data_IF_088254552982
#
_entry.id   IF_088254552982
#
_cell.length_a   1.000
_cell.length_b   1.000
_cell.length_c   1.000
_cell.angle_alpha   90.00
_cell.angle_beta   90.00
_cell.angle_gamma   90.00
#
_symmetry.space_group_name_H-M   'P 1'
#
loop_
_entity.id
_entity.type
_entity.pdbx_description
1 polymer ?
#
# COMPACT_ATOMS: atom_id res chain seq x y z
N UNK A 1 -8.45 -54.46 8.25
CA UNK A 1 -8.20 -54.11 10.53
C UNK A 1 -7.11 -55.40 10.68
N UNK A 2 -6.13 -54.93 11.07
CA UNK A 2 -5.09 -55.93 11.82
C UNK A 2 -5.47 -56.22 13.47
N UNK A 3 -6.47 -55.76 13.96
CA UNK A 3 -6.66 -56.28 15.21
C UNK A 3 -8.19 -55.47 15.50
N UNK A 4 -9.30 -56.17 16.21
CA UNK A 4 -10.85 -56.47 16.42
C UNK A 4 -10.86 -55.11 17.72
N UNK A 5 -9.91 -55.18 18.48
CA UNK A 5 -9.73 -53.82 19.84
C UNK A 5 -8.91 -52.96 19.25
N UNK A 6 -9.03 -51.80 19.11
CA UNK A 6 -8.22 -50.54 18.49
C UNK A 6 -7.07 -50.43 19.83
N UNK A 7 -7.52 -50.25 21.07
CA UNK A 7 -7.18 -49.98 22.30
C UNK A 7 -6.28 -51.28 22.93
N UNK A 8 -6.21 -52.57 22.45
CA UNK A 8 -5.34 -53.22 22.58
C UNK A 8 -4.06 -53.20 21.28
N UNK A 9 -4.45 -53.05 20.21
CA UNK A 9 -3.64 -52.73 19.29
C UNK A 9 -2.33 -51.25 19.96
N UNK A 10 -3.23 -50.54 20.30
CA UNK A 10 -2.46 -49.29 20.61
C UNK A 10 -1.56 -49.35 21.96
N UNK A 11 -1.73 -50.19 22.77
CA UNK A 11 -1.20 -50.69 24.07
C UNK A 11 0.27 -51.63 23.38
N UNK A 12 -0.07 -52.43 22.79
CA UNK A 12 0.64 -53.34 21.93
C UNK A 12 1.79 -52.62 21.62
N UNK A 13 1.50 -51.77 20.51
CA UNK A 13 2.24 -50.95 19.91
C UNK A 13 3.36 -49.99 20.86
N UNK A 14 2.56 -49.05 22.00
CA UNK A 14 3.18 -48.05 23.12
C UNK A 14 4.26 -49.08 23.68
N UNK A 15 4.00 -50.41 23.70
CA UNK A 15 5.22 -51.03 24.45
C UNK A 15 6.38 -51.24 23.61
N UNK A 16 5.49 -51.46 22.34
CA UNK A 16 6.88 -52.23 21.09
C UNK A 16 7.53 -50.80 21.20
N UNK A 17 7.08 -49.52 21.20
CA UNK A 17 8.00 -48.24 20.74
C UNK A 17 9.21 -47.95 21.94
N UNK A 18 8.74 -48.17 23.63
CA UNK A 18 9.21 -48.34 24.67
C UNK A 18 10.29 -49.06 24.28
N UNK A 19 10.01 -50.69 24.15
CA UNK A 19 11.41 -51.67 23.87
C UNK A 19 12.53 -50.92 22.48
N UNK A 20 11.80 -50.40 21.71
CA UNK A 20 12.55 -49.28 20.71
C UNK A 20 13.28 -48.17 20.91
N UNK A 21 13.17 -47.63 21.64
CA UNK A 21 13.79 -46.39 22.12
C UNK A 21 14.61 -46.59 23.36
N UNK A 22 14.67 -47.98 23.74
CA UNK A 22 15.77 -48.22 24.98
C UNK A 22 16.89 -48.89 23.84
N UNK A 23 16.78 -49.42 22.55
CA UNK A 23 17.44 -49.51 21.49
C UNK A 23 17.99 -48.39 20.76
N UNK A 24 17.45 -47.50 20.63
CA UNK A 24 18.10 -46.40 20.05
C UNK A 24 17.35 -46.48 18.73
N UNK A 25 16.66 -47.40 18.51
CA UNK A 25 15.67 -47.01 16.81
C UNK A 25 14.46 -46.21 16.74
N UNK A 26 15.20 -45.44 16.88
CA UNK A 26 14.45 -43.50 16.91
C UNK A 26 12.96 -43.27 15.64
N UNK A 27 13.26 -43.95 14.70
CA UNK A 27 12.47 -43.38 13.31
C UNK A 27 11.66 -44.56 14.05
N UNK A 28 11.87 -45.79 14.17
CA UNK A 28 10.77 -46.87 14.08
C UNK A 28 9.64 -46.98 15.12
N UNK A 29 10.48 -46.16 16.29
CA UNK A 29 9.89 -45.73 18.01
C UNK A 29 8.74 -45.01 17.72
N UNK A 30 8.96 -43.60 16.82
CA UNK A 30 8.65 -42.35 16.59
C UNK A 30 7.37 -42.67 16.05
N UNK A 31 7.03 -43.72 14.43
CA UNK A 31 6.17 -44.27 13.78
C UNK A 31 5.14 -45.18 15.10
N UNK A 32 5.89 -45.81 15.44
CA UNK A 32 4.98 -46.61 16.71
C UNK A 32 3.93 -45.99 17.65
N UNK A 33 4.89 -45.33 18.42
CA UNK A 33 4.47 -43.93 19.05
C UNK A 33 3.10 -43.43 18.26
N UNK A 34 3.40 -42.76 16.97
CA UNK A 34 2.34 -41.85 16.49
C UNK A 34 1.20 -43.21 15.78
N UNK A 35 1.55 -44.32 15.23
CA UNK A 35 0.12 -45.38 15.04
C UNK A 35 -0.75 -45.65 16.50
N UNK A 36 -0.15 -45.56 17.43
CA UNK A 36 -0.38 -46.21 18.57
C UNK A 36 -1.59 -44.70 19.19
N UNK A 37 -0.77 -43.57 18.48
CA UNK A 37 -1.82 -42.33 19.18
C UNK A 37 -3.14 -42.87 18.38
N UNK A 38 -2.81 -42.90 16.95
CA UNK A 38 -4.39 -42.85 16.00
C UNK A 38 -5.27 -44.40 16.68
N UNK A 39 -4.62 -45.02 17.05
CA UNK A 39 -5.56 -46.64 17.61
C UNK A 39 -6.10 -45.77 18.83
N UNK A 40 -5.80 -45.32 19.48
CA UNK A 40 -6.10 -44.25 20.58
C UNK A 40 -7.13 -43.73 20.62
N UNK A 41 -6.90 -42.38 19.31
CA UNK A 41 -8.14 -41.82 19.08
C UNK A 41 -9.46 -42.22 18.39
N UNK A 42 -8.60 -43.54 17.82
CA UNK A 42 -10.18 -44.29 17.38
C UNK A 42 -11.32 -45.17 18.32
N UNK A 43 -9.80 -45.69 19.48
CA UNK A 43 -10.97 -45.68 20.85
C UNK A 43 -11.25 -44.91 21.11
N UNK A 44 -11.15 -43.36 21.28
CA UNK A 44 -11.75 -42.31 21.80
C UNK A 44 -11.17 -42.60 23.23
N UNK A 45 -9.84 -43.40 23.73
CA UNK A 45 -9.40 -43.55 25.23
C UNK A 45 -8.33 -42.24 25.21
N UNK A 46 -9.17 -41.19 25.94
CA UNK A 46 -8.52 -40.43 26.18
C UNK A 46 -7.07 -40.41 27.90
N UNK A 47 -7.52 -41.32 28.54
CA UNK A 47 -6.57 -41.81 29.24
C UNK A 47 -5.20 -41.87 28.64
N UNK A 48 -5.20 -42.71 27.51
CA UNK A 48 -4.31 -43.61 26.65
C UNK A 48 -3.96 -42.85 25.77
N UNK A 49 -4.45 -41.65 25.37
CA UNK A 49 -3.65 -40.19 24.64
C UNK A 49 -3.11 -39.69 25.93
N UNK A 50 -3.30 -39.47 27.09
CA UNK A 50 -2.90 -38.57 27.87
C UNK A 50 -1.59 -38.96 28.03
N UNK A 51 -1.29 -40.60 28.56
CA UNK A 51 -0.04 -41.21 29.02
C UNK A 51 0.97 -40.83 27.09
N UNK A 52 -0.05 -40.81 26.41
CA UNK A 52 1.35 -41.05 24.83
C UNK A 52 1.93 -40.07 24.83
N UNK A 53 1.31 -38.50 24.89
CA UNK A 53 1.50 -37.10 25.03
C UNK A 53 2.66 -36.82 26.20
N UNK A 54 2.44 -37.75 27.23
CA UNK A 54 3.77 -37.68 27.94
C UNK A 54 4.79 -38.15 27.85
N UNK A 55 4.81 -39.48 27.00
CA UNK A 55 5.76 -40.45 26.51
C UNK A 55 6.48 -40.00 25.36
N UNK A 56 5.46 -38.84 24.23
CA UNK A 56 6.03 -38.57 23.16
C UNK A 56 6.99 -37.19 23.65
N UNK A 57 6.69 -36.15 25.23
CA UNK A 57 7.46 -35.55 25.73
C UNK A 57 8.71 -36.08 25.82
N UNK A 58 8.77 -37.21 26.50
CA UNK A 58 10.15 -37.72 26.91
C UNK A 58 11.14 -38.20 25.87
N UNK A 59 10.54 -38.82 25.11
CA UNK A 59 11.15 -38.89 23.57
C UNK A 59 11.58 -37.88 22.80
N UNK A 60 10.65 -36.90 22.88
CA UNK A 60 11.10 -35.30 22.26
C UNK A 60 12.33 -34.64 23.42
N UNK A 61 12.43 -34.87 25.06
CA UNK A 61 13.39 -34.58 25.39
C UNK A 61 14.75 -35.18 25.08
N UNK A 62 14.56 -36.68 24.61
CA UNK A 62 15.89 -37.58 24.00
C UNK A 62 16.22 -37.30 22.82
N UNK A 63 15.35 -37.01 21.72
CA UNK A 63 15.97 -36.70 20.32
C UNK A 63 16.31 -35.45 19.89
N UNK A 64 16.25 -34.50 21.28
CA UNK A 64 16.50 -33.21 21.41
C UNK A 64 18.43 -32.92 21.50
N UNK A 65 18.29 -34.10 22.30
CA UNK A 65 20.17 -33.96 22.87
C UNK A 65 20.87 -34.85 21.43
N UNK A 66 20.19 -35.46 20.83
CA UNK A 66 20.61 -35.91 19.55
C UNK A 66 20.73 -34.95 18.71
N UNK A 67 20.01 -33.62 18.63
CA UNK A 67 19.54 -32.73 17.64
C UNK A 67 19.16 -33.36 16.59
N UNK A 68 18.08 -34.60 16.94
CA UNK A 68 16.93 -35.32 15.86
C UNK A 68 15.71 -34.40 15.27
N UNK A 69 16.07 -33.37 14.64
CA UNK A 69 14.75 -32.30 14.26
C UNK A 69 13.68 -32.59 13.17
N UNK A 70 13.88 -33.51 12.49
CA UNK A 70 13.22 -34.29 11.39
C UNK A 70 12.28 -34.91 12.15
N UNK A 71 12.81 -36.02 13.41
CA UNK A 71 11.93 -36.57 13.99
C UNK A 71 11.08 -36.25 14.69
N UNK A 72 11.33 -35.04 15.77
CA UNK A 72 10.67 -34.25 16.78
C UNK A 72 9.55 -33.75 15.73
N UNK A 73 9.75 -33.66 14.45
CA UNK A 73 8.70 -32.87 13.88
C UNK A 73 7.63 -33.38 12.98
N UNK A 74 8.33 -34.55 12.75
CA UNK A 74 7.92 -36.06 12.45
C UNK A 74 6.65 -36.50 13.19
N UNK A 75 6.86 -36.52 14.85
CA UNK A 75 5.86 -37.11 15.66
C UNK A 75 4.85 -35.79 16.06
N UNK A 76 5.42 -34.33 16.29
CA UNK A 76 4.71 -33.40 16.75
C UNK A 76 3.06 -33.51 15.40
N UNK A 77 4.04 -33.88 14.37
CA UNK A 77 3.22 -33.38 13.36
C UNK A 77 2.23 -35.07 12.75
N UNK A 78 2.96 -35.80 13.24
CA UNK A 78 2.02 -37.69 13.54
C UNK A 78 0.92 -37.13 14.04
N UNK A 79 0.95 -37.03 15.89
CA UNK A 79 -0.01 -36.63 16.62
C UNK A 79 -0.91 -35.95 16.68
N UNK A 80 -1.11 -34.69 15.66
CA UNK A 80 -1.75 -33.87 15.37
C UNK A 80 -2.27 -32.77 16.34
N UNK A 81 -2.05 -33.21 17.85
CA UNK A 81 -2.54 -32.90 19.24
C UNK A 81 -1.63 -31.15 19.19
N UNK A 82 -1.87 -30.09 18.78
CA UNK A 82 -0.74 -28.87 18.57
C UNK A 82 -0.62 -28.19 19.60
N UNK A 83 -2.13 -28.48 20.74
CA UNK A 83 -2.36 -27.22 21.63
C UNK A 83 -1.85 -28.09 22.74
N UNK A 84 -1.67 -29.00 22.63
CA UNK A 84 -0.80 -29.83 24.24
C UNK A 84 0.91 -29.69 23.71
N UNK A 85 1.11 -29.83 22.75
CA UNK A 85 2.06 -30.29 22.27
C UNK A 85 2.82 -28.79 21.69
N UNK A 86 2.59 -27.42 22.39
CA UNK A 86 2.80 -26.46 21.27
C UNK A 86 4.04 -25.85 22.18
N UNK A 87 4.68 -26.26 22.97
CA UNK A 87 5.98 -26.54 23.76
C UNK A 87 7.27 -26.87 22.64
N UNK A 88 6.86 -27.33 21.57
CA UNK A 88 7.79 -27.94 20.41
C UNK A 88 8.00 -26.89 19.49
N UNK A 89 6.90 -25.90 19.39
CA UNK A 89 7.46 -24.74 18.60
C UNK A 89 7.94 -23.68 19.28
N UNK A 90 8.17 -24.05 20.67
CA UNK A 90 9.45 -22.92 21.44
C UNK A 90 10.51 -23.26 21.42
N UNK A 91 10.69 -24.72 21.22
CA UNK A 91 12.03 -25.97 21.28
C UNK A 91 12.32 -25.42 19.80
N UNK A 92 11.64 -25.41 18.93
CA UNK A 92 12.36 -25.24 17.58
C UNK A 92 12.57 -23.95 17.51
N UNK A 93 12.13 -23.08 17.86
CA UNK A 93 12.18 -21.18 17.54
C UNK A 93 13.38 -21.15 18.38
N UNK A 94 13.88 -21.61 19.49
CA UNK A 94 14.90 -21.13 20.54
C UNK A 94 15.89 -21.97 19.66
N UNK A 95 15.62 -22.77 18.36
CA UNK A 95 16.76 -23.49 18.36
C UNK A 95 17.31 -23.02 16.94
N UNK A 96 16.35 -22.45 16.05
CA UNK A 96 16.69 -21.44 14.90
C UNK A 96 16.46 -22.79 13.93
N UNK A 97 15.40 -23.91 14.19
CA UNK A 97 14.91 -25.00 13.52
C UNK A 97 13.59 -25.12 12.93
N UNK A 98 12.96 -23.82 12.99
CA UNK A 98 11.47 -23.16 12.99
C UNK A 98 11.27 -24.20 11.17
N UNK A 99 12.14 -23.89 10.48
CA UNK A 99 12.06 -24.46 8.92
C UNK A 99 11.31 -25.98 8.65
N UNK A 100 12.05 -27.01 9.75
CA UNK A 100 11.40 -27.97 9.50
C UNK A 100 9.80 -27.96 9.65
N UNK A 101 9.60 -27.04 10.16
CA UNK A 101 7.84 -27.53 10.07
C UNK A 101 6.98 -26.88 9.08
N UNK A 102 7.72 -26.14 7.78
CA UNK A 102 7.98 -25.80 6.63
C UNK A 102 8.21 -26.27 5.85
N UNK A 103 8.45 -27.95 5.42
CA UNK A 103 8.79 -28.31 4.56
C UNK A 103 7.57 -28.80 3.69
N UNK A 104 8.27 -29.31 2.26
CA UNK A 104 7.15 -29.90 1.67
C UNK A 104 6.52 -30.74 1.74
N UNK A 105 5.02 -30.37 1.84
CA UNK A 105 3.70 -30.93 2.00
C UNK A 105 3.21 -30.92 3.64
N UNK A 106 3.50 -29.76 4.38
CA UNK A 106 3.09 -29.53 5.51
C UNK A 106 1.89 -28.47 5.44
N UNK A 107 2.20 -27.96 3.87
CA UNK A 107 0.84 -26.98 3.43
C UNK A 107 -0.96 -27.99 3.52
N UNK A 108 -0.58 -29.22 3.52
CA UNK A 108 -1.89 -29.86 3.91
C UNK A 108 -2.24 -30.31 5.24
N UNK A 109 -1.82 -29.95 5.58
CA UNK A 109 -2.32 -29.93 6.97
C UNK A 109 -2.86 -28.71 7.80
N UNK A 110 -4.28 -28.35 7.71
CA UNK A 110 -4.70 -27.41 8.45
C UNK A 110 -4.67 -27.05 9.75
N UNK A 111 -4.84 -28.33 10.41
CA UNK A 111 -4.67 -28.02 12.15
C UNK A 111 -3.13 -27.32 12.28
N UNK A 112 -2.16 -27.73 11.37
CA UNK A 112 -0.71 -27.27 11.61
C UNK A 112 -0.71 -25.61 11.49
N UNK A 113 -1.33 -25.33 10.63
CA UNK A 113 -1.56 -23.84 10.20
C UNK A 113 -2.21 -23.34 10.98
N UNK A 114 -3.47 -23.57 11.50
CA UNK A 114 -3.98 -22.56 12.53
C UNK A 114 -3.04 -22.74 13.70
N UNK A 115 -2.50 -23.79 14.21
CA UNK A 115 -2.24 -23.91 15.99
C UNK A 115 -0.24 -22.90 15.74
N UNK A 116 0.53 -22.81 14.68
CA UNK A 116 1.57 -21.91 13.93
C UNK A 116 0.98 -20.80 14.70
N UNK A 117 -0.31 -20.14 13.44
CA UNK A 117 -1.19 -18.79 13.94
C UNK A 117 -0.85 -18.41 15.02
N UNK A 118 -1.83 -19.30 15.65
CA UNK A 118 -2.61 -19.11 17.62
C UNK A 118 -0.95 -18.98 18.37
N UNK A 119 0.36 -19.47 17.77
CA UNK A 119 1.38 -19.52 18.41
C UNK A 119 1.86 -18.36 18.55
N UNK A 120 2.46 -17.80 16.90
CA UNK A 120 2.71 -16.59 16.42
C UNK A 120 2.52 -15.71 16.62
N UNK A 121 0.50 -15.20 16.74
CA UNK A 121 0.33 -14.34 16.97
C UNK A 121 0.19 -13.75 18.10
N UNK A 122 0.22 -14.42 19.08
CA UNK A 122 0.72 -12.84 20.35
C UNK A 122 1.65 -12.62 20.50
N UNK A 123 3.44 -13.58 19.73
CA UNK A 123 4.32 -13.18 19.79
C UNK A 123 4.97 -12.33 18.70
N UNK A 124 3.76 -11.76 17.69
CA UNK A 124 4.50 -11.50 16.16
C UNK A 124 5.11 -9.77 16.35
N UNK A 125 5.36 -9.32 17.61
CA UNK A 125 5.93 -7.78 17.59
C UNK A 125 7.68 -8.08 17.61
N UNK A 126 7.42 -9.83 17.76
CA UNK A 126 9.27 -9.59 18.77
C UNK A 126 9.82 -10.61 17.66
N UNK A 127 9.14 -11.42 16.72
CA UNK A 127 9.83 -12.33 16.06
C UNK A 127 9.34 -12.49 14.66
N UNK A 128 8.66 -10.90 13.71
CA UNK A 128 8.29 -10.41 12.61
C UNK A 128 8.50 -11.16 11.33
N UNK A 129 9.87 -11.61 11.66
CA UNK A 129 10.79 -12.49 10.28
C UNK A 129 10.25 -14.45 10.43
N UNK A 130 10.13 -14.57 11.70
CA UNK A 130 9.40 -15.84 11.85
C UNK A 130 8.05 -15.87 10.89
N UNK A 131 7.49 -15.17 11.78
CA UNK A 131 5.88 -14.68 11.14
C UNK A 131 5.71 -14.78 9.78
N UNK A 132 6.31 -13.74 9.22
CA UNK A 132 6.65 -13.41 7.84
C UNK A 132 7.05 -14.56 6.77
N UNK A 133 7.97 -15.82 7.19
CA UNK A 133 8.20 -16.78 6.78
C UNK A 133 7.53 -17.79 6.45
N UNK A 134 6.44 -17.59 7.95
CA UNK A 134 5.51 -18.98 8.35
C UNK A 134 4.14 -18.60 6.79
N UNK A 135 4.02 -17.36 7.16
CA UNK A 135 2.74 -16.88 6.60
C UNK A 135 2.75 -16.88 4.98
N UNK A 136 4.21 -16.10 4.80
CA UNK A 136 4.35 -16.86 2.95
C UNK A 136 4.15 -18.74 2.61
N UNK A 137 4.46 -19.46 3.60
CA UNK A 137 4.68 -20.96 3.22
C UNK A 137 3.30 -21.20 2.94
N UNK A 138 2.57 -20.87 4.28
CA UNK A 138 1.09 -21.15 4.49
C UNK A 138 0.21 -20.24 3.05
N UNK A 139 1.04 -19.29 2.04
CA UNK A 139 -0.25 -18.20 1.59
C UNK A 139 -0.76 -17.65 2.10
N UNK A 140 -0.17 -16.89 2.98
CA UNK A 140 -1.35 -16.09 4.23
C UNK A 140 -0.84 -14.65 3.89
N UNK A 141 -1.28 -14.54 2.42
CA UNK A 141 -0.94 -13.10 2.03
C UNK A 141 -1.64 -11.91 2.63
N UNK A 142 -2.87 -11.74 3.25
CA UNK A 142 -3.46 -11.11 3.59
C UNK A 142 -2.91 -10.78 4.87
N UNK A 143 -2.44 -12.04 5.92
CA UNK A 143 -1.67 -11.94 7.07
C UNK A 143 -0.33 -10.97 6.77
N UNK A 144 0.17 -11.12 6.38
CA UNK A 144 1.41 -10.78 5.77
C UNK A 144 1.01 -9.08 5.74
N UNK A 145 0.12 -8.62 4.85
CA UNK A 145 -0.27 -7.54 4.14
C UNK A 145 -0.78 -6.55 5.39
N UNK A 146 -1.63 -7.04 6.16
CA UNK A 146 -1.65 -6.53 7.42
C UNK A 146 -0.71 -6.16 8.69
N UNK A 147 0.36 -6.93 8.72
CA UNK A 147 1.61 -6.50 9.57
C UNK A 147 2.13 -5.73 9.18
N UNK A 148 2.43 -5.24 7.31
CA UNK A 148 3.04 -4.20 6.65
C UNK A 148 2.07 -2.86 6.86
N UNK A 149 0.70 -3.17 6.68
CA UNK A 149 -0.20 -2.17 7.23
C UNK A 149 -0.44 -1.81 8.55
N UNK A 150 -0.09 -2.33 9.52
CA UNK A 150 -0.05 -1.99 11.37
C UNK A 150 1.67 -1.54 11.26
N UNK A 151 3.01 -2.02 11.03
CA UNK A 151 4.08 -1.28 11.10
C UNK A 151 3.77 -0.12 10.21
N UNK A 152 3.48 0.58 9.12
CA UNK A 152 3.07 1.61 7.92
C UNK A 152 2.56 2.45 9.21
N UNK A 153 1.02 1.98 10.09
CA UNK A 153 0.62 2.85 11.06
C UNK A 153 1.26 3.24 12.19
N UNK A 154 1.76 2.81 12.55
CA UNK A 154 2.59 2.51 13.82
C UNK A 154 3.44 3.78 13.66
N UNK A 155 4.02 3.81 12.87
CA UNK A 155 5.04 4.82 11.95
C UNK A 155 3.89 6.36 11.92
N UNK A 156 2.95 6.18 11.07
CA UNK A 156 2.24 7.34 11.03
C UNK A 156 1.61 7.81 12.06
N UNK A 157 1.02 6.90 12.46
CA UNK A 157 0.18 7.65 14.58
C UNK A 157 0.37 8.47 15.46
N UNK A 158 2.14 8.85 15.49
CA UNK A 158 2.54 10.13 16.21
C UNK A 158 3.04 10.66 15.43
N UNK A 159 3.26 10.89 14.06
CA UNK A 159 3.34 12.12 13.14
C UNK A 159 1.32 12.58 13.05
N UNK A 160 0.84 11.76 12.73
CA UNK A 160 -0.85 12.57 12.57
C UNK A 160 -0.85 13.27 14.54
N UNK A 161 -0.78 12.39 15.50
CA UNK A 161 -1.25 12.71 16.59
C UNK A 161 -0.71 13.99 17.41
N UNK A 162 1.09 14.21 16.39
CA UNK A 162 1.49 15.08 17.05
C UNK A 162 1.79 16.56 15.82
N UNK A 163 1.66 16.40 15.06
CA UNK A 163 2.09 17.35 13.83
C UNK A 163 0.58 17.82 13.40
N UNK A 164 -0.36 17.61 14.08
CA UNK A 164 -1.88 18.08 13.24
C UNK A 164 -1.33 19.83 13.82
N UNK A 165 -2.20 20.98 13.05
CA UNK A 165 -1.97 20.83 11.88
C UNK A 165 -0.76 21.03 11.04
N UNK A 166 0.61 21.80 11.48
CA UNK A 166 1.45 21.66 10.96
C UNK A 166 2.89 20.62 11.27
N UNK A 167 3.32 20.14 10.09
CA UNK A 167 4.52 18.88 10.83
C UNK A 167 5.78 19.99 10.25
N UNK A 168 6.63 19.68 10.88
CA UNK A 168 7.85 20.39 11.34
C UNK A 168 8.94 19.68 9.60
N UNK A 169 9.61 20.05 8.71
CA UNK A 169 10.74 19.34 8.01
C UNK A 169 12.01 19.27 8.42
N UNK A 170 11.77 18.00 8.02
CA UNK A 170 13.34 17.33 8.52
C UNK A 170 13.68 16.10 7.97
N UNK A 171 15.25 15.84 7.85
CA UNK A 171 15.77 14.27 7.12
C UNK A 171 15.03 13.18 7.73
N UNK A 172 14.74 13.33 9.03
CA UNK A 172 14.42 11.72 9.87
C UNK A 172 12.95 12.22 9.56
N UNK A 173 11.60 13.12 9.26
CA UNK A 173 10.65 13.02 8.36
C UNK A 173 10.62 12.13 7.33
N UNK A 174 11.44 12.68 6.56
CA UNK A 174 11.41 12.04 5.28
C UNK A 174 11.59 10.58 5.22
N UNK A 175 12.78 10.08 6.08
CA UNK A 175 12.97 8.71 6.63
C UNK A 175 12.23 7.95 6.92
N UNK A 176 11.30 8.69 7.83
CA UNK A 176 9.82 8.34 8.16
C UNK A 176 8.67 8.10 7.84
N UNK A 177 8.54 9.05 6.97
CA UNK A 177 7.57 8.46 5.69
C UNK A 177 7.95 7.84 4.30
N UNK A 178 9.09 7.57 3.81
CA UNK A 178 9.55 6.74 2.84
C UNK A 178 9.28 5.58 3.58
N UNK A 179 9.75 5.39 4.41
CA UNK A 179 9.52 3.70 5.32
C UNK A 179 7.98 3.49 5.27
N UNK A 180 7.23 4.15 5.54
CA UNK A 180 5.53 4.41 6.34
C UNK A 180 5.08 3.77 4.64
N UNK A 181 5.93 4.66 3.74
CA UNK A 181 4.75 4.63 1.98
C UNK A 181 5.33 3.67 0.78
N UNK A 182 6.71 2.80 1.33
CA UNK A 182 6.92 1.66 1.25
C UNK A 182 6.50 0.35 1.72
N UNK A 183 6.26 0.50 3.06
CA UNK A 183 5.29 -0.30 4.11
C UNK A 183 3.64 -0.30 4.05
N UNK A 184 3.00 0.53 3.41
CA UNK A 184 2.19 0.50 2.45
C UNK A 184 1.93 0.20 1.25
N UNK A 185 2.51 0.30 0.35
CA UNK A 185 2.73 -0.64 -1.14
C UNK A 185 3.30 -1.98 -0.67
N UNK A 186 3.79 -2.55 -0.12
CA UNK A 186 3.98 -3.66 0.55
C UNK A 186 2.69 -4.45 0.84
N UNK A 187 2.22 -3.64 1.93
CA UNK A 187 0.71 -3.99 1.97
C UNK A 187 -0.34 -4.05 1.00
N UNK A 188 -0.52 -3.10 0.07
CA UNK A 188 -1.00 -3.19 -0.83
C UNK A 188 -1.07 -4.53 -2.16
N UNK A 189 0.36 -4.64 -2.46
CA UNK A 189 0.79 -5.94 -3.59
C UNK A 189 0.31 -6.88 -2.88
N UNK A 190 0.07 -7.63 -1.10
CA UNK A 190 -0.12 -8.28 -0.35
C UNK A 190 -1.36 -8.44 -0.17
N UNK A 191 -2.02 -7.72 -0.24
CA UNK A 191 -3.63 -7.44 -0.07
C UNK A 191 -4.18 -7.98 -1.23
N UNK A 192 -3.71 -7.41 -2.65
CA UNK A 192 -3.62 -8.24 -4.03
C UNK A 192 -3.61 -9.70 -4.19
N UNK A 193 -2.56 -9.97 -3.85
CA UNK A 193 -2.41 -11.43 -4.08
C UNK A 193 -3.29 -12.34 -3.29
N UNK A 194 -3.71 -11.71 -2.17
CA UNK A 194 -4.77 -12.47 -0.82
C UNK A 194 -6.16 -12.11 -1.34
N UNK A 195 -6.38 -11.32 -2.60
CA UNK A 195 -7.96 -11.16 -3.30
C UNK A 195 -9.09 -10.11 -2.62
N UNK A 196 -8.36 -9.39 -1.66
CA UNK A 196 -8.50 -8.27 -0.24
C UNK A 196 -8.58 -7.00 -1.46
N UNK A 197 -9.47 -6.77 -2.75
CA UNK A 197 -9.47 -5.21 -3.47
C UNK A 197 -9.72 -4.75 -2.24
N UNK A 198 -10.74 -4.03 -1.66
CA UNK A 198 -11.09 -2.95 -0.52
C UNK A 198 -9.82 -2.93 0.04
N UNK A 199 -8.98 -3.89 0.62
CA UNK A 199 -7.70 -2.72 1.38
C UNK A 199 -6.81 -3.07 0.90
N UNK A 200 -6.65 -3.72 -0.65
CA UNK A 200 -5.52 -3.07 -1.23
C UNK A 200 -5.61 -1.83 -2.41
N UNK A 201 -6.76 -1.30 -2.01
CA UNK A 201 -7.03 0.28 -2.75
C UNK A 201 -6.71 1.16 -1.56
N UNK A 202 -7.34 0.73 -0.47
CA UNK A 202 -7.09 1.57 0.84
C UNK A 202 -5.89 1.83 1.28
N UNK A 203 -4.65 0.94 0.89
CA UNK A 203 -3.45 0.94 1.42
C UNK A 203 -2.79 1.62 0.45
N UNK A 204 -3.19 1.21 -0.90
CA UNK A 204 -2.48 2.09 -1.84
C UNK A 204 -2.76 3.65 -1.89
N UNK A 205 -4.37 3.93 -1.81
CA UNK A 205 -4.39 5.23 -1.76
C UNK A 205 -3.95 5.94 -0.04
N UNK A 206 -3.51 5.10 0.70
CA UNK A 206 -2.99 5.86 1.98
C UNK A 206 -1.51 5.94 1.29
N UNK A 207 -0.91 5.11 0.47
CA UNK A 207 0.51 4.98 0.25
C UNK A 207 1.00 6.23 -0.90
N UNK A 208 -0.19 6.81 -1.69
CA UNK A 208 0.20 7.95 -2.61
C UNK A 208 -0.41 9.07 -1.59
N UNK A 209 -1.19 9.39 -0.49
CA UNK A 209 -0.86 10.44 0.50
C UNK A 209 0.08 10.90 0.72
N UNK A 210 0.68 9.46 1.40
CA UNK A 210 2.51 9.65 1.95
C UNK A 210 3.07 10.52 1.11
N UNK A 211 3.07 10.18 -0.10
CA UNK A 211 4.06 10.19 -1.28
C UNK A 211 3.83 11.72 -1.43
N UNK A 212 3.02 12.08 -1.89
CA UNK A 212 2.19 13.73 -1.44
C UNK A 212 2.77 14.46 -0.52
N UNK A 213 2.35 13.95 0.32
CA UNK A 213 3.18 14.82 2.08
C UNK A 213 4.84 14.87 2.05
N UNK A 214 5.41 13.71 1.30
CA UNK A 214 7.02 13.27 1.07
C UNK A 214 7.02 14.87 -0.19
N UNK A 215 6.37 14.77 -0.87
CA UNK A 215 6.39 15.73 -2.19
C UNK A 215 6.21 17.43 -1.63
N UNK A 216 5.81 17.77 -0.25
CA UNK A 216 5.02 18.81 0.20
C UNK A 216 6.74 19.00 1.27
N UNK A 217 7.37 18.19 1.70
CA UNK A 217 8.25 18.17 2.95
C UNK A 217 9.42 18.55 1.65
N UNK A 218 9.87 17.55 0.86
CA UNK A 218 10.88 17.81 -0.06
C UNK A 218 10.96 18.99 -1.31
N UNK A 219 9.95 20.19 -1.18
CA UNK A 219 9.98 21.74 -1.60
C UNK A 219 10.13 22.34 -0.62
N UNK A 220 9.62 22.35 0.59
CA UNK A 220 10.20 22.84 1.82
C UNK A 220 11.43 23.32 2.06
N UNK A 221 12.16 24.59 2.48
CA UNK A 221 13.25 24.57 2.84
C UNK A 221 13.21 23.68 4.84
N UNK A 222 14.31 22.96 4.57
CA UNK A 222 14.54 22.22 6.29
C UNK A 222 14.11 23.09 7.70
N UNK A 223 13.37 22.49 8.44
CA UNK A 223 12.88 23.16 8.88
C UNK A 223 11.92 24.11 9.42
N UNK A 224 11.24 24.16 8.11
CA UNK A 224 10.04 25.01 8.16
C UNK A 224 9.07 23.82 8.18
N UNK A 225 7.77 24.66 8.85
CA UNK A 225 5.95 23.85 9.09
C UNK A 225 5.48 23.74 7.19
N UNK A 226 4.90 22.85 7.15
CA UNK A 226 4.06 22.20 6.01
C UNK A 226 2.83 21.63 6.92
N UNK A 227 1.84 21.64 5.95
CA UNK A 227 1.00 21.49 6.50
C UNK A 227 0.86 19.90 6.26
N UNK A 228 0.06 19.07 7.35
CA UNK A 228 0.33 17.59 7.65
C UNK A 228 -1.30 17.29 7.04
N UNK A 229 -1.26 16.81 5.54
CA UNK A 229 -2.53 15.94 4.94
C UNK A 229 -3.11 14.55 5.62
N UNK A 230 -1.63 13.91 6.19
CA UNK A 230 -1.88 12.68 6.53
C UNK A 230 -2.86 12.30 7.89
N UNK A 231 -3.78 13.25 8.25
CA UNK A 231 -4.93 13.35 9.08
C UNK A 231 -6.51 13.10 8.07
N UNK A 232 -6.42 13.67 7.13
CA UNK A 232 -7.41 13.57 6.16
C UNK A 232 -7.74 12.13 5.92
N UNK A 233 -9.41 11.89 6.09
CA UNK A 233 -9.81 10.81 5.98
C UNK A 233 -9.89 10.52 4.21
N UNK A 234 -9.99 9.10 4.13
CA UNK A 234 -9.56 8.22 2.74
C UNK A 234 -10.98 8.95 1.84
N UNK A 235 -11.82 9.51 2.14
CA UNK A 235 -12.31 10.49 1.17
C UNK A 235 -12.11 11.56 0.82
N UNK A 236 -11.98 12.38 2.09
CA UNK A 236 -11.22 13.86 1.59
C UNK A 236 -9.81 13.56 0.96
N UNK A 237 -8.96 12.78 1.09
CA UNK A 237 -7.79 12.50 0.25
C UNK A 237 -7.79 12.01 -0.94
N UNK A 238 -9.05 11.45 -1.20
CA UNK A 238 -9.91 11.18 -2.28
C UNK A 238 -10.29 12.34 -3.07
N UNK A 239 -11.50 12.95 -2.22
CA UNK A 239 -11.80 14.30 -3.07
C UNK A 239 -10.02 15.17 -3.50
N UNK A 240 -9.18 15.28 -2.35
CA UNK A 240 -8.43 16.29 -3.27
C UNK A 240 -7.48 15.45 -4.21
N UNK A 241 -7.52 14.69 -4.39
CA UNK A 241 -7.04 13.48 -5.33
C UNK A 241 -7.41 14.25 -6.79
N UNK A 242 -8.83 14.17 -6.54
CA UNK A 242 -10.14 14.11 -7.19
C UNK A 242 -10.50 15.79 -7.90
N UNK A 243 -10.45 16.06 -6.74
CA UNK A 243 -10.43 17.32 -6.76
C UNK A 243 -9.63 18.37 -7.49
N UNK A 244 -8.04 18.22 -6.84
CA UNK A 244 -7.08 18.44 -7.81
C UNK A 244 -6.03 18.08 -8.60
N UNK A 245 -6.49 16.64 -8.82
CA UNK A 245 -5.81 15.54 -9.63
C UNK A 245 -4.94 16.73 -10.98
N UNK A 246 -3.37 16.08 -10.15
CA UNK A 246 -2.52 17.52 -10.52
C UNK A 246 -3.27 18.06 -11.92
N UNK A 247 -4.08 19.15 -11.98
CA UNK A 247 -4.18 19.60 -12.75
C UNK A 247 -3.95 21.31 -12.92
N UNK A 248 -2.92 20.97 -13.40
CA UNK A 248 -1.98 22.68 -13.41
C UNK A 248 -2.39 22.92 -14.14
N UNK A 249 -3.49 24.10 -13.30
CA UNK A 249 -4.17 25.31 -13.87
C UNK A 249 -2.96 25.95 -14.54
N UNK A 250 -2.40 25.77 -15.85
CA UNK A 250 -1.68 26.70 -16.54
C UNK A 250 -2.31 27.55 -16.15
N UNK A 251 -3.57 28.04 -16.76
CA UNK A 251 -4.10 29.44 -16.66
C UNK A 251 -4.18 30.46 -15.43
N UNK A 252 -4.23 30.08 -13.81
CA UNK A 252 -3.98 30.37 -12.82
C UNK A 252 -2.38 30.27 -12.50
N UNK A 253 -1.92 29.59 -13.31
CA UNK A 253 0.31 29.92 -13.07
C UNK A 253 0.14 31.25 -14.02
N UNK A 254 -0.06 30.65 -15.15
CA UNK A 254 0.16 32.23 -15.85
C UNK A 254 -0.64 33.71 -15.24
N UNK A 255 -1.42 33.82 -14.66
CA UNK A 255 -2.13 34.30 -14.27
C UNK A 255 -1.01 35.39 -13.07
N UNK A 256 -0.67 34.04 -12.46
CA UNK A 256 0.21 34.56 -11.26
C UNK A 256 1.56 35.55 -11.99
N UNK A 257 2.21 34.49 -12.57
CA UNK A 257 3.59 34.26 -12.98
C UNK A 257 3.67 35.24 -13.87
N UNK A 258 3.06 35.27 -14.88
CA UNK A 258 3.17 35.90 -16.27
C UNK A 258 2.56 37.82 -16.12
N UNK A 259 1.39 37.61 -15.68
CA UNK A 259 0.30 38.27 -15.78
C UNK A 259 0.39 39.66 -14.47
N UNK A 260 0.25 38.78 -13.27
CA UNK A 260 0.71 39.64 -11.99
C UNK A 260 1.74 40.46 -12.10
N UNK A 261 2.97 39.10 -12.21
CA UNK A 261 4.41 39.43 -11.83
C UNK A 261 5.12 40.04 -12.79
N UNK A 262 5.10 39.48 -13.76
CA UNK A 262 5.95 40.22 -15.01
C UNK A 262 6.86 39.82 -15.43
N UNK A 263 7.13 38.20 -15.21
CA UNK A 263 8.21 37.12 -15.50
C UNK A 263 7.93 36.59 -17.07
N UNK A 264 8.86 37.21 -17.95
CA UNK A 264 8.94 36.83 -19.28
C UNK A 264 9.54 35.78 -19.75
N UNK A 265 10.36 35.25 -18.48
CA UNK A 265 11.24 34.49 -18.61
C UNK A 265 10.39 33.01 -18.67
N UNK A 266 9.28 33.18 -17.49
CA UNK A 266 8.45 32.00 -17.42
C UNK A 266 7.29 31.64 -18.30
N UNK A 267 7.40 33.07 -19.30
CA UNK A 267 6.54 32.51 -20.73
C UNK A 267 7.48 31.94 -21.76
N UNK A 268 8.38 32.10 -21.70
CA UNK A 268 9.27 31.63 -22.86
C UNK A 268 9.65 30.62 -22.62
N UNK A 269 10.03 30.11 -21.08
CA UNK A 269 10.09 28.12 -20.51
C UNK A 269 9.03 27.82 -20.52
N UNK A 270 7.61 28.32 -20.65
CA UNK A 270 6.44 27.71 -21.10
C UNK A 270 5.84 27.12 -22.54
N UNK A 271 6.11 27.94 -23.15
CA UNK A 271 5.81 28.06 -24.76
C UNK A 271 6.94 27.07 -25.35
N UNK A 272 8.22 26.82 -24.94
CA UNK A 272 9.01 26.02 -25.26
C UNK A 272 8.81 24.31 -24.75
N UNK A 273 7.59 24.10 -23.78
CA UNK A 273 7.44 23.23 -23.11
C UNK A 273 6.28 22.40 -23.37
N UNK A 274 5.41 23.65 -23.58
CA UNK A 274 3.73 23.23 -24.01
C UNK A 274 2.94 24.45 -24.87
N UNK A 275 2.24 24.27 -25.49
CA UNK A 275 1.23 24.39 -26.69
C UNK A 275 0.41 25.43 -25.95
N UNK A 276 0.08 26.80 -26.28
CA UNK A 276 -0.98 27.09 -25.86
C UNK A 276 -1.90 27.28 -26.25
N UNK A 277 -3.24 26.67 -25.44
CA UNK A 277 -4.30 26.58 -25.77
C UNK A 277 -5.20 26.99 -25.88
N UNK A 278 -6.89 26.78 -26.39
CA UNK A 278 -7.21 28.59 -26.46
C UNK A 278 -8.30 27.95 -24.90
N UNK A 279 -8.36 26.92 -24.39
CA UNK A 279 -8.52 26.57 -22.99
C UNK A 279 -8.24 27.32 -21.88
N UNK A 280 -6.54 27.03 -22.13
CA UNK A 280 -6.14 28.07 -20.91
C UNK A 280 -5.99 29.50 -20.94
N UNK A 281 -6.57 29.76 -22.32
CA UNK A 281 -6.47 31.41 -21.88
C UNK A 281 -7.74 31.43 -21.93
N UNK A 282 -8.83 30.94 -22.25
CA UNK A 282 -10.03 31.08 -21.31
C UNK A 282 -10.13 31.29 -20.00
N UNK A 283 -9.16 30.18 -19.25
CA UNK A 283 -9.23 30.45 -17.90
C UNK A 283 -8.35 31.41 -17.49
N UNK A 284 -7.68 31.49 -17.97
CA UNK A 284 -6.95 32.94 -17.85
C UNK A 284 -7.75 34.34 -17.64
N UNK A 285 -8.64 34.11 -18.49
CA UNK A 285 -9.57 35.39 -19.20
C UNK A 285 -11.23 35.57 -18.05
N UNK A 286 -11.43 34.19 -18.05
CA UNK A 286 -11.99 34.21 -16.67
C UNK A 286 -11.93 34.41 -15.55
N UNK A 287 -10.43 34.40 -15.14
CA UNK A 287 -9.57 34.39 -13.51
C UNK A 287 -9.46 35.89 -13.37
N UNK A 288 -8.97 36.67 -14.79
CA UNK A 288 -9.23 38.39 -15.09
C UNK A 288 -10.28 38.92 -14.91
N UNK A 289 -11.66 38.55 -15.14
CA UNK A 289 -12.76 39.22 -15.33
C UNK A 289 -13.25 39.02 -13.75
N UNK A 290 -12.98 37.84 -13.20
CA UNK A 290 -13.43 37.96 -11.82
C UNK A 290 -12.67 38.26 -10.78
N UNK A 291 -11.32 39.06 -11.19
CA UNK A 291 -10.46 39.28 -10.18
C UNK A 291 -10.88 41.15 -10.40
N UNK A 292 -12.28 41.24 -9.82
CA UNK A 292 -12.51 42.80 -9.86
C UNK A 292 -11.76 44.09 -8.82
N UNK A 293 -10.39 43.88 -9.16
CA UNK A 293 -9.55 44.70 -8.21
C UNK A 293 -8.42 45.57 -9.55
N UNK A 294 -7.97 44.16 -10.39
CA UNK A 294 -7.20 44.64 -11.65
C UNK A 294 -7.51 45.68 -12.75
N UNK A 295 -8.24 46.66 -12.16
CA UNK A 295 -8.78 48.03 -13.29
C UNK A 295 -7.75 48.80 -13.55
N UNK A 296 -7.10 48.95 -14.79
CA UNK A 296 -6.55 49.68 -15.89
C UNK A 296 -4.82 49.71 -15.44
N UNK A 297 -3.70 48.66 -15.71
CA UNK A 297 -2.87 48.64 -16.12
C UNK A 297 -2.70 48.30 -17.73
N UNK A 298 -2.40 49.50 -18.77
CA UNK A 298 -2.38 49.12 -19.61
C UNK A 298 -1.33 48.45 -20.24
N UNK A 299 -0.37 47.86 -19.19
CA UNK A 299 0.96 46.62 -19.28
C UNK A 299 0.18 45.11 -19.19
N UNK A 300 -0.93 45.27 -18.41
CA UNK A 300 -1.65 43.74 -18.48
C UNK A 300 -2.52 43.57 -19.15
N UNK A 301 -2.99 44.35 -20.06
CA UNK A 301 -3.80 44.12 -21.81
C UNK A 301 -2.88 44.23 -22.58
N UNK A 302 -1.24 44.36 -22.32
CA UNK A 302 -0.71 44.19 -23.42
C UNK A 302 0.03 42.83 -23.56
N UNK A 303 -0.11 42.08 -21.95
CA UNK A 303 0.83 40.82 -21.82
C UNK A 303 -0.67 39.96 -22.25
N UNK A 304 -1.54 40.03 -21.92
CA UNK A 304 -3.03 39.46 -22.51
C UNK A 304 -2.94 39.62 -23.78
N UNK A 305 -2.82 40.52 -24.82
CA UNK A 305 -2.55 40.76 -25.98
C UNK A 305 -2.17 39.80 -26.83
N UNK A 306 -0.43 39.75 -25.73
CA UNK A 306 0.30 39.01 -26.83
C UNK A 306 0.26 37.28 -26.64
N UNK A 307 -0.40 36.87 -25.17
CA UNK A 307 -1.36 35.55 -24.87
C UNK A 307 -1.85 34.95 -25.99
N UNK A 308 -2.59 36.13 -26.48
CA UNK A 308 -3.77 36.09 -27.38
C UNK A 308 -3.26 35.85 -28.96
N UNK A 309 -2.07 36.35 -29.17
CA UNK A 309 -1.84 37.05 -30.38
C UNK A 309 -1.05 35.39 -30.86
N UNK A 310 -0.48 34.54 -29.43
CA UNK A 310 0.09 33.50 -30.11
C UNK A 310 -0.53 32.29 -30.06
N UNK A 311 -2.50 32.07 -29.92
CA UNK A 311 -2.88 31.10 -30.48
C UNK A 311 -3.07 31.03 -31.89
N UNK A 312 -3.16 29.65 -32.13
CA UNK A 312 -3.83 29.47 -33.82
C UNK A 312 -4.74 29.33 -34.18
N UNK A 313 -6.07 29.20 -33.54
CA UNK A 313 -7.51 29.43 -33.89
C UNK A 313 -7.97 30.88 -33.96
N UNK A 314 -8.22 31.21 -35.10
CA UNK A 314 -8.77 32.38 -35.23
C UNK A 314 -10.30 32.61 -34.70
N UNK A 315 -11.14 31.36 -34.12
CA UNK A 315 -12.35 31.80 -34.12
C UNK A 315 -12.50 32.10 -32.79
N UNK A 316 -11.50 31.19 -31.44
CA UNK A 316 -10.68 31.54 -29.79
C UNK A 316 -10.17 32.83 -30.03
N UNK A 317 -9.28 32.98 -30.66
CA UNK A 317 -8.91 34.32 -30.90
C UNK A 317 -9.46 35.83 -30.88
N UNK A 318 -10.73 35.88 -31.81
CA UNK A 318 -11.73 36.71 -32.21
C UNK A 318 -12.51 36.87 -31.14
N UNK A 319 -13.04 35.36 -30.04
CA UNK A 319 -14.05 35.44 -29.49
C UNK A 319 -13.21 36.19 -27.96
N UNK A 320 -12.29 35.89 -27.43
CA UNK A 320 -10.98 36.36 -26.69
C UNK A 320 -10.43 37.46 -26.48
N UNK A 321 -10.68 38.31 -27.98
CA UNK A 321 -9.99 39.47 -28.56
C UNK A 321 -11.49 40.49 -27.68
N UNK A 322 -12.66 39.73 -28.43
CA UNK A 322 -13.54 40.74 -28.36
C UNK A 322 -13.70 41.21 -26.64
N UNK A 323 -14.28 39.98 -26.17
CA UNK A 323 -14.39 39.96 -24.59
C UNK A 323 -13.67 40.94 -23.89
N UNK A 324 -12.16 41.16 -24.47
CA UNK A 324 -10.87 41.73 -23.82
C UNK A 324 -10.92 43.32 -24.39
N UNK A 325 -11.95 43.56 -25.08
CA UNK A 325 -12.30 44.86 -25.98
C UNK A 325 -10.56 45.18 -26.56
N UNK A 326 -9.57 44.22 -27.09
CA UNK A 326 -8.61 44.63 -27.79
C UNK A 326 -8.71 44.95 -28.98
N UNK A 327 -9.71 46.06 -29.37
CA UNK A 327 -9.94 46.87 -31.16
C UNK A 327 -8.95 46.60 -32.10
N UNK A 328 -7.35 46.70 -31.58
CA UNK A 328 -6.51 46.52 -32.60
C UNK A 328 -6.43 44.87 -32.90
N UNK A 329 -6.66 43.85 -32.66
CA UNK A 329 -6.51 42.71 -32.74
C UNK A 329 -7.72 42.08 -33.51
N UNK A 330 -8.92 42.65 -33.51
CA UNK A 330 -10.18 42.86 -33.86
C UNK A 330 -10.02 43.64 -35.21
N UNK A 331 -9.69 44.49 -35.38
CA UNK A 331 -9.56 44.81 -36.90
C UNK A 331 -8.42 44.52 -37.43
N UNK A 332 -7.51 44.05 -37.00
CA UNK A 332 -6.55 42.92 -37.68
C UNK A 332 -6.97 41.65 -38.17
N UNK A 333 -7.94 41.04 -37.30
CA UNK A 333 -8.37 39.72 -37.39
C UNK A 333 -9.52 39.69 -38.55
N UNK A 334 -10.32 41.16 -38.55
CA UNK A 334 -11.01 41.46 -39.41
C UNK A 334 -10.67 42.15 -40.99
N UNK A 335 -9.65 42.39 -40.65
CA UNK A 335 -8.58 42.66 -42.24
C UNK A 335 -8.07 41.32 -42.75
N UNK A 336 -8.03 40.23 -41.98
CA UNK A 336 -7.13 38.89 -42.53
C UNK A 336 -7.87 38.23 -42.99
N UNK A 337 -7.28 36.95 -44.00
CA UNK A 337 -8.31 36.14 -44.75
C UNK A 337 -9.10 35.42 -44.21
N UNK A 338 -9.20 35.39 -42.41
CA UNK A 338 -10.45 34.47 -41.79
C UNK A 338 -11.98 35.34 -41.50
N UNK A 339 -11.77 35.93 -42.09
CA UNK A 339 -13.37 36.99 -42.69
C UNK A 339 -14.82 36.24 -43.22
N UNK A 340 -14.15 35.36 -43.99
CA UNK A 340 -15.47 34.44 -44.43
C UNK A 340 -15.49 33.02 -43.62
N UNK A 341 -14.81 32.95 -43.04
CA UNK A 341 -14.96 31.68 -41.75
C UNK A 341 -15.63 32.02 -40.53
N UNK A 342 -15.37 33.26 -40.30
CA UNK A 342 -15.65 34.32 -39.12
C UNK A 342 -17.27 34.78 -39.37
N UNK A 343 -17.84 34.71 -40.69
CA UNK A 343 -18.96 34.87 -41.02
C UNK A 343 -20.24 33.91 -41.30
N UNK A 344 -19.30 32.42 -41.75
CA UNK A 344 -20.01 31.14 -41.36
C UNK A 344 -20.55 30.77 -39.80
N UNK A 345 -19.55 31.45 -39.42
CA UNK A 345 -19.68 30.96 -37.69
C UNK A 345 -20.94 32.01 -37.22
N UNK A 346 -21.76 31.64 -35.94
CA UNK A 346 -22.85 32.13 -35.27
C UNK A 346 -22.32 33.87 -34.94
N UNK A 347 -21.47 34.39 -35.12
CA UNK A 347 -20.90 35.37 -34.86
C UNK A 347 -21.08 36.37 -36.21
N UNK A 348 -21.07 36.11 -37.26
CA UNK A 348 -21.35 36.83 -38.28
C UNK A 348 -22.45 37.75 -38.29
N UNK A 349 -23.23 38.17 -37.37
CA UNK A 349 -24.12 38.90 -36.98
C UNK A 349 -23.61 40.18 -36.03
N UNK A 350 -22.87 39.80 -35.09
CA UNK A 350 -21.97 40.99 -34.28
C UNK A 350 -20.76 41.42 -34.85
N UNK A 351 -20.12 40.97 -35.78
CA UNK A 351 -19.16 41.57 -36.66
C UNK A 351 -19.36 42.41 -37.15
N UNK A 352 -20.39 42.23 -38.32
CA UNK A 352 -21.71 44.02 -38.38
C UNK A 352 -21.78 44.90 -37.84
N UNK A 353 -21.57 44.91 -36.44
CA UNK A 353 -22.29 45.83 -35.46
C UNK A 353 -21.01 46.47 -34.97
N UNK A 354 -19.82 45.44 -35.22
CA UNK A 354 -18.69 46.33 -34.61
C UNK A 354 -17.97 47.02 -35.81
N UNK A 355 -18.10 46.97 -36.65
CA UNK A 355 -17.63 47.76 -38.32
C UNK A 355 -18.12 49.69 -38.28
#
# INVERSE_FOLDING_TARGET
TLCADPTQLGRALLEAALNLEQNNEWPVAVELLIFSHSSFTLACDVENIGQILSQARCFIDKLLLDQQWILITRLTTGIQRYTEMSYVFELLKEHDQFEYLLRKGMDRLPLLRQALLDFLRPNCLENRELFRLVALHFHMHAEVAGMWQDEANGLLKPIVDLALPMLRTGPEMKKVLTSAMHNLAHAAEYFLQAGRLNHANKCALQAELVALQIHLVNRAIDGHQIYCILGLNSAQAEIISRGYGFNISWGKALMRHYIINGGTEYLERFVRRHTVTPAIVEEVVTDFEQESGLCKKQEILDRLSRLVSMLTDAEAKYRLASRLNLRHLVSELLSSSALPYLKDTAWGKKANQDL
#
